data_IF_493687973118
#
_entry.id   IF_493687973118
#
_cell.length_a   1.000
_cell.length_b   1.000
_cell.length_c   1.000
_cell.angle_alpha   90.00
_cell.angle_beta   90.00
_cell.angle_gamma   90.00
#
_symmetry.space_group_name_H-M   'P 1'
#
loop_
_entity.id
_entity.type
_entity.pdbx_description
1 polymer ?
#
# COMPACT_ATOMS: atom_id res chain seq x y z
N UNK A 1 -25.79 19.33 6.18
CA UNK A 1 -24.74 18.84 5.36
C UNK A 1 -24.72 19.32 3.60
N UNK A 2 -25.65 19.43 3.07
CA UNK A 2 -26.10 18.95 2.18
C UNK A 2 -26.01 20.85 1.11
N UNK A 3 -26.43 21.83 1.97
CA UNK A 3 -26.19 23.08 1.34
C UNK A 3 -25.36 23.77 0.54
N UNK A 4 -24.06 23.09 0.08
CA UNK A 4 -22.63 23.50 -0.02
C UNK A 4 -22.33 22.79 -1.12
N UNK A 5 -23.26 21.79 -1.20
CA UNK A 5 -22.38 20.75 -2.25
C UNK A 5 -23.33 21.03 -4.06
N UNK A 6 -22.44 21.38 -5.19
CA UNK A 6 -23.19 21.16 -6.11
C UNK A 6 -23.98 19.65 -6.73
N UNK A 7 -24.67 19.28 -7.70
CA UNK A 7 -25.32 18.62 -8.05
C UNK A 7 -24.95 17.01 -8.03
N UNK A 8 -23.54 17.09 -9.02
CA UNK A 8 -22.92 15.73 -9.18
C UNK A 8 -21.89 15.40 -8.06
N UNK A 9 -21.76 16.34 -7.00
CA UNK A 9 -21.01 16.21 -5.69
C UNK A 9 -22.20 15.65 -4.82
N UNK A 10 -23.66 15.97 -4.67
CA UNK A 10 -24.37 15.52 -4.02
C UNK A 10 -24.81 14.01 -4.89
N UNK A 11 -25.28 13.59 -5.88
CA UNK A 11 -25.26 12.57 -6.32
C UNK A 11 -24.17 10.97 -6.18
N UNK A 12 -23.03 11.85 -6.27
CA UNK A 12 -21.83 11.20 -5.58
C UNK A 12 -21.84 10.94 -4.17
N UNK A 13 -22.13 11.46 -3.35
CA UNK A 13 -22.24 11.67 -1.72
C UNK A 13 -23.58 10.62 -1.83
N UNK A 14 -24.58 10.44 -2.64
CA UNK A 14 -26.05 9.64 -2.01
C UNK A 14 -25.99 8.67 -2.95
N UNK A 15 -24.55 8.30 -3.67
CA UNK A 15 -24.26 7.02 -4.14
C UNK A 15 -23.86 5.73 -3.16
N UNK A 16 -24.66 5.24 -2.83
CA UNK A 16 -23.88 4.61 -0.89
C UNK A 16 -23.68 3.15 -1.28
N UNK A 17 -24.24 2.35 -2.52
CA UNK A 17 -24.26 0.58 -2.58
C UNK A 17 -23.44 0.88 -4.21
N UNK A 18 -22.60 0.02 -4.61
CA UNK A 18 -22.51 -0.45 -5.76
C UNK A 18 -20.77 0.37 -6.10
N UNK A 19 -19.86 -0.17 -6.83
CA UNK A 19 -18.59 0.54 -6.95
C UNK A 19 -19.08 2.18 -7.77
N UNK A 20 -18.40 3.00 -7.15
CA UNK A 20 -18.40 4.51 -8.02
C UNK A 20 -17.15 4.91 -8.23
N UNK A 21 -16.95 5.72 -9.69
CA UNK A 21 -15.70 6.23 -9.83
C UNK A 21 -16.54 7.60 -9.92
N UNK A 22 -15.78 8.26 -9.52
CA UNK A 22 -15.46 10.24 -9.25
C UNK A 22 -14.62 10.87 -10.22
N UNK A 23 -14.50 11.31 -11.21
CA UNK A 23 -13.53 11.87 -12.09
C UNK A 23 -13.57 13.41 -11.41
N UNK A 24 -12.86 13.86 -11.38
CA UNK A 24 -13.14 15.07 -10.67
C UNK A 24 -11.60 15.98 -10.84
N UNK A 25 -11.14 17.07 -11.35
CA UNK A 25 -10.37 18.22 -11.61
C UNK A 25 -9.61 18.20 -10.04
N UNK A 26 -8.39 19.13 -10.10
CA UNK A 26 -7.51 20.04 -8.92
C UNK A 26 -8.93 20.90 -8.24
N UNK A 27 -8.66 20.69 -7.04
CA UNK A 27 -9.66 22.07 -6.49
C UNK A 27 -11.25 21.81 -6.61
N UNK A 28 -11.74 20.60 -7.17
CA UNK A 28 -13.04 20.49 -7.69
C UNK A 28 -14.24 19.90 -5.96
N UNK A 29 -13.24 19.80 -4.73
CA UNK A 29 -13.58 19.08 -3.64
C UNK A 29 -13.83 17.91 -3.57
N UNK A 30 -13.01 16.96 -4.21
CA UNK A 30 -13.21 15.87 -4.40
C UNK A 30 -12.97 15.17 -2.68
N UNK A 31 -12.00 15.49 -2.09
CA UNK A 31 -11.56 15.28 -0.26
C UNK A 31 -13.33 15.14 0.43
N UNK A 32 -13.52 17.04 0.03
CA UNK A 32 -15.28 16.65 0.52
C UNK A 32 -16.26 16.02 0.25
N UNK A 33 -16.39 15.55 -0.77
CA UNK A 33 -17.47 14.61 -1.55
C UNK A 33 -16.80 13.06 -0.44
N UNK A 34 -16.04 12.57 -0.60
CA UNK A 34 -15.48 11.67 0.33
C UNK A 34 -16.26 11.53 1.85
N UNK A 35 -15.41 12.61 2.44
CA UNK A 35 -15.52 13.05 4.04
C UNK A 35 -17.19 12.85 4.10
N UNK A 36 -18.45 13.74 3.45
CA UNK A 36 -19.30 13.71 3.60
C UNK A 36 -20.11 12.39 3.39
N UNK A 37 -19.61 11.83 2.19
CA UNK A 37 -19.89 10.63 2.08
C UNK A 37 -20.10 9.33 2.90
N UNK A 38 -18.40 9.30 3.54
CA UNK A 38 -18.15 8.79 4.90
C UNK A 38 -19.42 9.09 6.29
N UNK A 39 -19.79 10.05 5.76
CA UNK A 39 -20.86 10.84 7.41
C UNK A 39 -21.92 10.24 6.57
N UNK A 40 -22.73 10.39 5.46
CA UNK A 40 -23.70 9.76 5.37
C UNK A 40 -23.80 8.25 5.81
N UNK A 41 -22.91 7.59 5.28
CA UNK A 41 -22.59 6.05 5.66
C UNK A 41 -22.81 5.84 6.94
N UNK A 42 -22.38 6.16 7.72
CA UNK A 42 -22.76 6.32 9.24
C UNK A 42 -24.18 6.91 9.31
N UNK A 43 -24.89 7.81 9.07
CA UNK A 43 -25.63 8.39 9.77
C UNK A 43 -26.92 7.36 8.98
N UNK A 44 -26.46 6.35 8.21
CA UNK A 44 -26.96 5.54 7.32
C UNK A 44 -27.33 4.12 8.58
N UNK A 45 -26.40 4.43 9.35
CA UNK A 45 -25.74 2.91 10.29
C UNK A 45 -25.31 2.42 10.06
N UNK A 46 -24.44 2.53 8.57
CA UNK A 46 -22.95 1.91 8.63
C UNK A 46 -22.06 2.18 9.83
N UNK A 47 -21.51 0.81 10.53
CA UNK A 47 -20.39 1.06 11.54
C UNK A 47 -19.18 1.69 11.21
N UNK A 48 -18.69 2.85 11.39
CA UNK A 48 -17.92 3.33 11.35
C UNK A 48 -16.40 2.23 11.33
N UNK A 49 -16.32 1.59 11.97
CA UNK A 49 -15.24 0.46 11.94
C UNK A 49 -15.19 -0.65 10.69
N UNK A 50 -16.92 -0.57 9.43
CA UNK A 50 -16.67 -1.23 8.23
C UNK A 50 -15.89 -0.10 7.31
N UNK A 51 -15.62 1.03 7.73
CA UNK A 51 -15.46 2.42 6.40
C UNK A 51 -13.78 2.24 6.59
N UNK A 52 -13.33 2.52 5.75
CA UNK A 52 -11.78 2.43 5.29
C UNK A 52 -11.75 3.36 4.20
N UNK A 53 -11.04 4.02 4.73
CA UNK A 53 -11.07 5.16 3.69
C UNK A 53 -8.81 5.61 3.35
N UNK A 54 -8.48 5.78 2.19
CA UNK A 54 -7.37 5.47 2.01
C UNK A 54 -6.90 7.11 1.13
N UNK A 55 -5.44 8.18 1.54
CA UNK A 55 -5.26 8.67 1.22
C UNK A 55 -3.67 8.25 0.50
N UNK A 56 -2.95 9.57 -0.13
CA UNK A 56 -1.37 8.91 -0.62
C UNK A 56 -0.84 9.35 0.58
N UNK A 57 -0.74 10.94 1.11
CA UNK A 57 -0.11 11.48 2.19
C UNK A 57 -0.41 11.77 3.43
N UNK A 58 0.02 11.07 4.54
CA UNK A 58 -0.16 11.55 5.92
C UNK A 58 -0.97 12.41 6.35
N UNK A 59 -0.44 13.68 5.45
CA UNK A 59 -1.09 14.69 5.75
C UNK A 59 -2.39 14.94 5.03
N UNK A 60 -3.08 14.25 4.15
CA UNK A 60 -4.07 14.57 3.56
C UNK A 60 -4.76 13.21 4.47
N UNK A 61 -4.33 12.18 5.06
CA UNK A 61 -5.18 11.25 5.66
C UNK A 61 -5.54 11.82 6.99
N UNK A 62 -4.71 13.00 8.22
CA UNK A 62 -4.76 13.65 8.64
C UNK A 62 -5.97 14.62 9.07
N UNK A 63 -6.00 15.26 7.83
CA UNK A 63 -7.39 16.22 7.24
C UNK A 63 -8.72 15.77 6.96
N UNK A 64 -8.44 14.74 6.46
CA UNK A 64 -9.40 13.79 6.55
C UNK A 64 -10.01 13.65 7.40
N UNK A 65 -8.84 12.78 8.44
CA UNK A 65 -9.46 12.39 9.96
C UNK A 65 -10.52 13.76 10.39
N UNK A 66 -9.57 15.27 10.48
CA UNK A 66 -10.27 16.38 10.96
C UNK A 66 -11.22 16.27 10.91
N UNK A 67 -11.84 16.40 9.65
CA UNK A 67 -12.63 16.63 8.90
C UNK A 67 -14.26 15.80 9.49
N UNK A 68 -13.70 14.38 9.35
CA UNK A 68 -14.42 13.67 10.06
C UNK A 68 -15.06 13.63 11.34
N UNK A 69 -14.16 13.54 12.38
CA UNK A 69 -14.16 14.11 13.69
C UNK A 69 -15.07 15.15 13.86
N UNK A 70 -15.28 16.43 12.95
CA UNK A 70 -15.90 17.59 12.93
C UNK A 70 -17.49 17.54 12.99
N UNK A 71 -17.75 16.37 12.07
CA UNK A 71 -18.63 15.86 11.24
C UNK A 71 -19.56 14.76 11.96
N UNK A 72 -19.07 14.02 12.62
CA UNK A 72 -19.62 12.73 13.48
C UNK A 72 -19.41 12.81 15.14
N UNK A 73 -20.35 12.36 15.94
CA UNK A 73 -20.74 12.66 17.18
C UNK A 73 -20.55 10.95 17.64
N UNK A 74 -19.11 10.12 17.31
CA UNK A 74 -19.20 8.84 17.33
C UNK A 74 -18.22 8.61 18.50
N UNK A 75 -17.71 7.81 19.26
CA UNK A 75 -16.92 7.62 20.53
C UNK A 75 -15.69 7.66 19.73
N UNK A 76 -14.72 7.73 20.69
CA UNK A 76 -13.35 7.53 19.95
C UNK A 76 -12.90 6.15 19.43
N UNK A 77 -13.35 5.25 19.95
CA UNK A 77 -12.78 3.42 19.76
C UNK A 77 -14.23 3.09 18.37
N UNK A 78 -14.94 3.96 17.91
CA UNK A 78 -15.62 3.65 17.29
C UNK A 78 -15.72 4.45 15.46
N UNK A 79 -14.49 4.79 15.11
CA UNK A 79 -14.33 5.54 14.09
C UNK A 79 -14.03 4.69 13.13
N UNK A 80 -14.07 5.49 11.95
CA UNK A 80 -13.56 5.22 10.43
C UNK A 80 -12.34 4.96 10.34
N UNK A 81 -11.56 3.80 9.57
CA UNK A 81 -10.15 3.67 9.55
C UNK A 81 -9.70 4.60 8.57
N UNK A 82 -8.63 5.37 8.40
CA UNK A 82 -8.53 6.85 7.64
C UNK A 82 -7.19 6.70 7.53
N UNK A 83 -5.97 6.38 6.60
CA UNK A 83 -4.72 6.42 6.74
C UNK A 83 -4.63 6.29 4.91
N UNK A 84 -3.11 6.35 5.20
CA UNK A 84 -2.40 5.92 3.80
C UNK A 84 -1.70 4.54 3.25
N UNK A 85 -2.22 3.70 2.21
CA UNK A 85 -1.98 2.42 1.78
C UNK A 85 -1.09 2.05 2.31
N UNK A 86 0.25 2.37 2.72
CA UNK A 86 1.24 2.37 3.13
C UNK A 86 1.20 1.78 4.88
N UNK A 87 0.31 2.81 5.72
CA UNK A 87 -0.08 2.62 6.76
C UNK A 87 -0.80 1.66 7.01
N UNK A 88 -1.73 1.49 5.87
CA UNK A 88 -2.57 0.05 5.91
C UNK A 88 -2.07 -1.17 5.95
N UNK A 89 -1.04 -0.76 4.90
CA UNK A 89 -0.30 -2.03 4.92
C UNK A 89 0.77 -2.75 5.86
N UNK A 90 1.20 -1.80 6.04
CA UNK A 90 2.19 -1.89 7.56
C UNK A 90 1.24 -2.56 9.06
N UNK A 91 0.06 -2.26 8.92
CA UNK A 91 -0.39 -2.31 10.10
C UNK A 91 -1.16 -4.12 9.86
N UNK A 92 -1.69 -4.18 8.58
CA UNK A 92 -1.70 -5.53 7.95
C UNK A 92 -0.76 -6.44 8.35
N UNK A 93 0.47 -6.12 8.14
CA UNK A 93 2.09 -6.90 7.87
C UNK A 93 2.51 -7.18 9.52
N UNK A 94 2.36 -6.15 10.37
CA UNK A 94 2.33 -6.37 11.97
C UNK A 94 1.64 -7.86 12.44
N UNK A 95 0.10 -7.34 12.36
CA UNK A 95 -0.90 -8.77 12.52
C UNK A 95 -0.34 -10.24 11.69
N UNK A 96 0.09 -10.32 10.66
CA UNK A 96 -0.29 -11.59 9.85
C UNK A 96 1.22 -11.86 9.35
N UNK A 97 2.25 -11.01 9.13
CA UNK A 97 3.60 -11.40 8.62
C UNK A 97 4.25 -12.76 9.17
N UNK A 98 3.72 -12.66 10.34
CA UNK A 98 4.30 -14.24 11.10
C UNK A 98 3.97 -15.65 10.44
N UNK A 99 2.85 -15.36 9.22
CA UNK A 99 2.32 -16.55 8.78
C UNK A 99 2.82 -16.85 7.30
N UNK A 100 3.85 -15.87 7.27
CA UNK A 100 4.83 -15.95 5.74
C UNK A 100 6.33 -16.28 6.08
N UNK A 101 6.51 -16.27 8.07
CA UNK A 101 7.61 -16.79 8.19
C UNK A 101 8.70 -15.83 8.42
N UNK A 102 7.73 -14.52 8.91
CA UNK A 102 8.67 -13.25 9.24
C UNK A 102 7.96 -13.00 10.86
N UNK A 103 9.51 -12.36 11.36
CA UNK A 103 8.99 -11.65 13.02
C UNK A 103 8.00 -10.24 12.72
N UNK A 104 7.64 -10.84 14.32
CA UNK A 104 6.25 -9.47 14.14
C UNK A 104 7.22 -8.39 14.40
N UNK A 105 8.10 -8.05 14.72
CA UNK A 105 8.87 -6.97 14.94
C UNK A 105 9.93 -6.65 14.08
N UNK A 106 9.37 -7.17 12.05
CA UNK A 106 10.46 -6.93 11.24
C UNK A 106 10.24 -5.42 11.76
N UNK A 107 11.75 -5.21 10.41
CA UNK A 107 12.49 -3.74 10.23
C UNK A 107 11.74 -3.14 8.67
N UNK A 108 11.72 -1.84 8.32
CA UNK A 108 11.12 -1.56 7.07
C UNK A 108 12.24 -1.20 6.87
N UNK A 109 13.19 -1.81 5.40
CA UNK A 109 14.29 -1.11 4.46
C UNK A 109 13.71 0.20 4.05
N UNK A 110 14.92 0.86 4.33
CA UNK A 110 14.54 1.62 2.50
C UNK A 110 15.26 1.46 1.63
N UNK A 111 15.35 2.07 0.73
CA UNK A 111 15.58 1.89 -0.79
C UNK A 111 17.85 2.03 -0.89
N UNK A 112 18.37 2.33 0.13
CA UNK A 112 19.67 2.09 0.08
C UNK A 112 19.89 0.86 0.93
N UNK A 113 19.10 0.64 1.79
CA UNK A 113 19.54 -0.77 2.29
C UNK A 113 18.82 -2.16 1.26
N UNK A 114 17.83 -1.82 0.88
CA UNK A 114 17.59 -2.68 -0.51
C UNK A 114 18.76 -3.08 -1.50
N UNK A 115 19.58 -1.73 -1.38
CA UNK A 115 20.53 -1.73 -2.42
C UNK A 115 21.35 -2.47 -1.93
N UNK A 116 21.67 -1.93 -0.77
CA UNK A 116 22.94 -2.78 -0.21
C UNK A 116 22.69 -4.28 -0.12
N UNK A 117 21.36 -4.93 0.11
CA UNK A 117 21.33 -6.42 -0.01
C UNK A 117 21.57 -6.86 -1.15
N UNK A 118 20.82 -6.15 -1.90
CA UNK A 118 21.09 -6.78 -3.80
C UNK A 118 22.57 -6.92 -4.16
N UNK A 119 23.14 -5.89 -3.53
CA UNK A 119 24.84 -5.99 -4.15
C UNK A 119 25.27 -7.35 -3.27
N UNK A 120 25.22 -7.60 -1.70
CA UNK A 120 25.58 -8.62 -1.25
C UNK A 120 25.11 -9.43 -2.24
N UNK A 121 23.76 -9.92 -1.91
CA UNK A 121 23.43 -11.24 -3.22
C UNK A 121 24.05 -11.59 -4.13
N UNK A 122 24.39 -10.63 -5.22
CA UNK A 122 24.86 -10.47 -6.31
C UNK A 122 26.21 -11.32 -6.00
N UNK A 123 26.94 -10.79 -5.30
CA UNK A 123 28.36 -11.19 -5.21
C UNK A 123 28.24 -12.58 -4.29
N UNK A 124 27.56 -12.93 -3.38
CA UNK A 124 27.16 -14.49 -2.86
C UNK A 124 27.41 -15.44 -4.39
N UNK A 125 26.12 -15.07 -5.07
CA UNK A 125 26.43 -15.83 -6.27
C UNK A 125 27.13 -15.50 -7.41
N UNK A 126 28.39 -14.45 -7.44
CA UNK A 126 29.50 -13.98 -8.21
C UNK A 126 28.56 -13.90 -9.74
N UNK A 127 27.83 -12.76 -9.20
CA UNK A 127 27.18 -11.83 -10.45
C UNK A 127 28.32 -10.53 -10.36
N UNK A 128 28.51 -10.74 -11.48
CA UNK A 128 29.31 -8.97 -11.91
C UNK A 128 28.42 -7.74 -11.99
N UNK A 129 28.89 -6.91 -11.59
CA UNK A 129 27.96 -5.78 -11.59
C UNK A 129 27.78 -5.16 -13.26
N UNK A 130 28.57 -5.52 -14.31
CA UNK A 130 29.13 -5.37 -15.74
C UNK A 130 27.72 -6.52 -16.18
N UNK A 131 27.51 -7.78 -15.46
CA UNK A 131 26.07 -8.40 -15.75
C UNK A 131 24.58 -8.16 -15.23
N UNK A 132 24.69 -7.58 -14.18
CA UNK A 132 23.34 -7.32 -13.38
C UNK A 132 23.69 -6.15 -12.33
N UNK A 133 23.13 -5.41 -12.44
CA UNK A 133 23.46 -4.16 -11.28
C UNK A 133 22.28 -4.53 -10.24
N UNK A 134 22.84 -4.15 -8.76
CA UNK A 134 21.98 -3.73 -7.96
C UNK A 134 20.47 -3.26 -8.04
N UNK A 135 20.09 -2.02 -9.03
CA UNK A 135 19.40 -1.46 -9.05
C UNK A 135 18.13 -1.84 -9.95
N UNK A 136 19.09 -2.75 -10.92
CA UNK A 136 18.15 -3.29 -11.64
C UNK A 136 17.74 -4.24 -11.49
N UNK A 137 18.26 -5.32 -10.81
CA UNK A 137 17.85 -6.29 -9.63
C UNK A 137 16.53 -6.20 -8.82
N UNK A 138 16.79 -4.99 -8.11
CA UNK A 138 15.73 -4.63 -7.33
C UNK A 138 14.54 -4.05 -8.66
N UNK A 139 14.50 -3.10 -9.40
CA UNK A 139 13.34 -2.91 -10.58
C UNK A 139 12.80 -4.56 -10.55
N UNK A 140 13.35 -5.26 -11.26
CA UNK A 140 13.09 -6.24 -11.87
C UNK A 140 11.96 -6.94 -10.36
N UNK A 141 12.98 -7.23 -9.28
CA UNK A 141 11.80 -7.30 -7.95
C UNK A 141 10.44 -7.18 -8.28
N UNK A 142 11.06 -5.67 -7.95
CA UNK A 142 9.23 -5.09 -8.19
C UNK A 142 8.77 -5.14 -8.81
N UNK A 143 9.25 -5.68 -9.99
CA UNK A 143 7.78 -5.91 -10.93
C UNK A 143 7.07 -7.16 -10.88
N UNK A 144 8.30 -7.97 -10.49
CA UNK A 144 7.23 -9.85 -10.18
C UNK A 144 6.48 -9.50 -8.89
N UNK A 145 7.11 -8.66 -7.85
CA UNK A 145 6.32 -8.37 -6.87
C UNK A 145 4.83 -7.98 -7.21
N UNK A 146 4.71 -7.00 -8.21
CA UNK A 146 3.82 -6.45 -8.36
C UNK A 146 2.67 -7.02 -9.62
N UNK A 147 3.29 -8.40 -9.89
CA UNK A 147 2.63 -9.21 -10.61
C UNK A 147 2.28 -10.42 -9.59
N UNK A 148 2.32 -10.39 -8.36
CA UNK A 148 2.23 -11.39 -7.73
C UNK A 148 3.14 -12.56 -7.80
N UNK A 149 4.44 -12.90 -8.94
CA UNK A 149 4.89 -13.36 -8.75
C UNK A 149 5.88 -13.65 -7.89
N UNK A 150 5.54 -15.12 -7.19
CA UNK A 150 6.47 -15.17 -6.37
C UNK A 150 8.18 -15.78 -6.81
N UNK A 151 8.97 -15.48 -5.81
CA UNK A 151 10.41 -16.15 -5.85
C UNK A 151 10.64 -17.28 -6.64
N UNK A 152 9.99 -18.36 -6.34
CA UNK A 152 9.81 -19.88 -7.29
C UNK A 152 9.08 -19.99 -8.19
N UNK A 153 8.78 -18.96 -8.41
CA UNK A 153 7.70 -19.13 -10.08
C UNK A 153 8.70 -17.40 -10.65
N UNK A 154 9.29 -17.15 -10.49
CA UNK A 154 10.40 -15.72 -11.06
C UNK A 154 11.14 -16.79 -12.13
N UNK A 155 11.95 -17.88 -11.92
CA UNK A 155 12.22 -18.73 -13.24
C UNK A 155 11.87 -18.90 -14.13
N UNK A 156 10.47 -19.39 -14.11
CA UNK A 156 9.34 -19.63 -15.01
C UNK A 156 8.59 -18.37 -15.96
N UNK A 157 8.42 -16.75 -15.26
CA UNK A 157 8.36 -15.90 -16.04
C UNK A 157 9.07 -15.24 -16.74
N UNK A 158 10.94 -15.66 -16.55
CA UNK A 158 12.14 -14.93 -17.01
C UNK A 158 12.15 -15.58 -18.27
N UNK A 159 12.30 -14.59 -19.58
CA UNK A 159 12.24 -14.55 -20.79
C UNK A 159 13.72 -14.13 -21.20
N UNK A 160 14.30 -13.49 -20.75
CA UNK A 160 15.78 -13.19 -21.18
C UNK A 160 16.80 -14.11 -20.14
N UNK A 161 18.13 -14.06 -20.60
CA UNK A 161 19.60 -14.47 -19.31
C UNK A 161 19.32 -13.88 -18.29
N UNK A 162 19.40 -12.47 -18.36
CA UNK A 162 19.56 -11.36 -17.32
C UNK A 162 18.48 -11.63 -16.14
N UNK A 163 16.68 -11.69 -16.91
CA UNK A 163 15.84 -12.16 -15.86
C UNK A 163 16.22 -13.42 -15.23
N UNK A 164 16.69 -14.21 -15.77
CA UNK A 164 17.14 -15.85 -15.24
C UNK A 164 17.82 -15.84 -14.32
N UNK A 165 18.83 -14.61 -14.26
CA UNK A 165 20.33 -14.77 -13.58
C UNK A 165 19.37 -13.66 -11.91
N UNK A 166 18.56 -13.03 -12.74
CA UNK A 166 17.55 -11.83 -11.82
C UNK A 166 16.41 -12.72 -10.74
N UNK A 167 15.63 -14.03 -11.43
CA UNK A 167 15.04 -15.04 -10.38
C UNK A 167 15.92 -15.73 -9.71
N UNK A 168 17.25 -15.90 -9.70
CA UNK A 168 18.29 -16.60 -8.53
C UNK A 168 18.47 -15.99 -7.63
N UNK A 169 18.59 -14.63 -7.98
CA UNK A 169 18.71 -13.49 -6.85
C UNK A 169 17.94 -13.40 -6.01
N UNK A 170 16.75 -13.20 -6.59
CA UNK A 170 15.11 -12.77 -5.98
C UNK A 170 15.23 -13.62 -5.01
N UNK A 171 15.35 -14.67 -5.37
CA UNK A 171 15.21 -16.07 -4.08
C UNK A 171 16.26 -15.93 -2.77
N UNK A 172 17.39 -15.67 -3.03
CA UNK A 172 18.40 -15.14 -2.48
C UNK A 172 18.15 -13.80 -1.40
N UNK A 173 17.36 -12.93 -2.38
CA UNK A 173 17.36 -11.82 -1.84
C UNK A 173 16.17 -12.15 -1.00
N UNK A 174 14.86 -12.67 -1.40
CA UNK A 174 13.91 -13.08 0.05
C UNK A 174 14.49 -14.31 1.01
N UNK A 175 15.15 -14.95 0.77
CA UNK A 175 15.91 -15.54 1.97
C UNK A 175 16.44 -14.96 2.75
N UNK A 176 17.02 -13.79 2.63
CA UNK A 176 18.10 -12.69 3.27
C UNK A 176 17.22 -11.79 4.01
N UNK A 177 16.30 -10.83 3.74
CA UNK A 177 14.98 -10.30 4.20
C UNK A 177 14.10 -11.19 4.95
N UNK A 178 13.96 -12.17 5.22
CA UNK A 178 13.20 -13.46 6.30
C UNK A 178 14.48 -13.58 7.46
N UNK A 179 15.54 -14.04 7.13
CA UNK A 179 17.05 -13.69 7.58
C UNK A 179 17.02 -12.86 8.81
N UNK A 180 16.88 -11.34 7.74
CA UNK A 180 17.34 -10.36 8.74
C UNK A 180 16.20 -9.91 9.72
N UNK A 181 14.78 -10.38 9.37
CA UNK A 181 13.81 -9.67 9.50
C UNK A 181 13.20 -8.37 9.18
N UNK A 182 13.51 -8.15 8.02
CA UNK A 182 13.22 -6.73 7.29
C UNK A 182 11.97 -7.52 6.11
N UNK A 183 11.59 -6.50 5.82
CA UNK A 183 10.82 -5.96 4.79
C UNK A 183 10.79 -4.96 3.88
#
# INVERSE_FOLDING_TARGET
>A
MDATLNEAQRDAVNTLTGPLLVLAGAGSGKTRVVTVRIAKLIDTGISPRRILAMTFTNKAANEMQHRIRSMISTPHDNRPEISTFHSLCVRILRRQIHHIGYPANFTILDSADQNSICRKVLREIRISDATLKARDLMYQIGQWKSQGISPQNATRSAVSDKEHLAAVAYRRYQDELVRCGTV
#
